data_IF_015731297864
#
_entry.id   IF_015731297864
#
_cell.length_a   1.000
_cell.length_b   1.000
_cell.length_c   1.000
_cell.angle_alpha   90.00
_cell.angle_beta   90.00
_cell.angle_gamma   90.00
#
_symmetry.space_group_name_H-M   'P 1'
#
loop_
_entity.id
_entity.type
_entity.pdbx_description
1 polymer ?
#
# COMPACT_ATOMS: atom_id res chain seq x y z
N UNK A 1 -20.20 27.25 -3.74
CA UNK A 1 -21.44 27.33 -3.34
C UNK A 1 -21.71 25.55 -3.52
N UNK A 2 -21.39 24.67 -2.49
CA UNK A 2 -21.17 23.31 -2.55
C UNK A 2 -21.69 22.54 -1.34
N UNK A 3 -23.41 22.78 -0.95
CA UNK A 3 -23.56 22.55 0.65
C UNK A 3 -24.34 21.28 1.01
N UNK A 4 -24.84 20.66 -0.98
CA UNK A 4 -26.24 19.70 -0.70
C UNK A 4 -25.58 18.24 -0.65
N UNK A 5 -24.36 17.81 -1.39
CA UNK A 5 -23.71 16.30 -1.11
C UNK A 5 -23.31 15.96 0.50
N UNK A 6 -22.66 17.06 1.17
CA UNK A 6 -22.61 16.48 2.20
C UNK A 6 -23.10 16.77 3.51
N UNK A 7 -24.59 17.06 3.09
CA UNK A 7 -25.87 17.08 4.38
C UNK A 7 -26.14 15.70 4.28
N UNK A 8 -26.43 14.80 3.18
CA UNK A 8 -27.18 13.76 3.19
C UNK A 8 -26.34 12.47 3.91
N UNK A 9 -25.02 12.79 3.83
CA UNK A 9 -24.41 11.91 4.46
C UNK A 9 -24.14 12.11 6.15
N UNK A 10 -24.29 13.44 6.60
CA UNK A 10 -23.90 14.01 7.75
C UNK A 10 -25.38 13.65 8.45
N UNK A 11 -26.52 14.07 7.90
CA UNK A 11 -27.68 13.97 8.53
C UNK A 11 -28.44 12.40 8.68
N UNK A 12 -27.91 11.18 8.29
CA UNK A 12 -28.20 9.89 9.08
C UNK A 12 -27.50 9.57 9.70
N UNK A 13 -26.14 9.90 10.62
CA UNK A 13 -25.23 9.77 11.68
C UNK A 13 -26.24 10.25 12.64
N UNK A 14 -26.99 11.27 12.65
CA UNK A 14 -27.36 11.68 14.28
C UNK A 14 -28.87 11.31 14.77
N UNK A 15 -29.69 10.11 13.57
CA UNK A 15 -30.70 9.52 13.76
C UNK A 15 -30.58 8.30 14.14
N UNK A 16 -29.38 7.50 14.40
CA UNK A 16 -29.31 6.46 14.88
C UNK A 16 -28.41 5.74 15.96
N UNK A 17 -28.71 7.20 17.47
CA UNK A 17 -27.90 6.87 18.25
C UNK A 17 -29.35 6.67 19.60
N UNK A 18 -30.17 6.53 18.75
CA UNK A 18 -31.18 5.42 19.48
C UNK A 18 -31.50 4.34 19.08
N UNK A 19 -31.44 3.18 19.95
CA UNK A 19 -32.02 1.50 20.22
C UNK A 19 -30.43 1.09 19.89
N UNK A 20 -30.81 0.14 21.26
CA UNK A 20 -29.35 -0.93 21.36
C UNK A 20 -30.87 -2.29 21.00
N UNK A 21 -30.29 -3.16 20.96
CA UNK A 21 -31.10 -4.64 20.94
C UNK A 21 -29.94 -5.63 21.08
N UNK A 22 -29.99 -6.44 21.99
CA UNK A 22 -29.09 -7.04 23.07
C UNK A 22 -28.52 -8.56 21.97
N UNK A 23 -27.23 -9.18 22.18
CA UNK A 23 -26.57 -9.89 21.53
C UNK A 23 -27.62 -11.69 21.26
N UNK A 24 -27.67 -11.63 19.97
CA UNK A 24 -28.12 -13.22 19.81
C UNK A 24 -27.30 -13.18 18.51
N UNK A 25 -26.72 -14.29 18.35
CA UNK A 25 -25.11 -16.02 18.17
C UNK A 25 -25.16 -15.07 16.15
N UNK A 26 -23.90 -14.82 15.79
CA UNK A 26 -23.57 -14.68 14.23
C UNK A 26 -23.74 -15.99 13.43
N UNK A 27 -24.49 -16.68 12.84
CA UNK A 27 -24.24 -17.38 11.58
C UNK A 27 -25.21 -16.29 10.53
N UNK A 28 -25.20 -16.51 9.46
CA UNK A 28 -25.60 -15.69 7.57
C UNK A 28 -25.20 -14.47 7.59
N UNK A 29 -24.12 -13.90 7.04
CA UNK A 29 -23.16 -12.90 6.46
C UNK A 29 -23.91 -12.66 5.04
N UNK A 30 -24.27 -13.65 4.12
CA UNK A 30 -24.30 -13.34 2.81
C UNK A 30 -25.73 -12.78 2.69
N UNK A 31 -26.79 -12.46 3.43
CA UNK A 31 -28.64 -12.41 3.28
C UNK A 31 -28.18 -10.58 3.74
N UNK A 32 -27.63 -10.25 4.34
CA UNK A 32 -27.84 -8.46 4.67
C UNK A 32 -27.28 -7.86 3.88
N UNK A 33 -25.94 -8.31 3.30
CA UNK A 33 -25.76 -7.27 2.06
C UNK A 33 -26.47 -7.29 0.83
N UNK A 34 -27.38 -8.57 0.57
CA UNK A 34 -28.54 -8.92 -0.39
C UNK A 34 -29.02 -7.63 -0.11
N UNK A 35 -29.66 -7.76 1.13
CA UNK A 35 -31.03 -6.40 1.37
C UNK A 35 -30.99 -4.88 1.14
N UNK A 36 -29.35 -4.84 1.39
CA UNK A 36 -28.78 -3.45 1.59
C UNK A 36 -28.92 -3.17 -0.11
N UNK A 37 -27.99 -3.66 -1.09
CA UNK A 37 -28.26 -3.42 -2.48
C UNK A 37 -29.00 -3.30 -3.09
N UNK A 38 -30.82 -3.99 -2.63
CA UNK A 38 -32.34 -3.86 -3.28
C UNK A 38 -32.70 -2.80 -2.58
N UNK A 39 -32.54 -2.22 -1.45
CA UNK A 39 -32.79 -1.28 -0.86
C UNK A 39 -32.23 -0.34 -1.54
N UNK A 40 -30.77 0.30 -1.91
CA UNK A 40 -30.26 1.30 -2.45
C UNK A 40 -30.99 1.45 -3.94
N UNK A 41 -30.99 0.02 -4.38
CA UNK A 41 -31.53 0.22 -6.29
C UNK A 41 -33.30 0.83 -6.00
N UNK A 42 -33.55 0.53 -5.05
CA UNK A 42 -35.63 0.72 -5.21
C UNK A 42 -35.52 2.34 -4.88
N UNK A 43 -34.46 2.83 -3.84
CA UNK A 43 -34.68 4.22 -4.01
C UNK A 43 -33.62 5.35 -4.46
N UNK A 44 -33.00 4.50 -5.88
CA UNK A 44 -32.36 5.34 -6.18
C UNK A 44 -33.54 5.29 -7.97
N UNK A 45 -34.58 4.77 -8.19
CA UNK A 45 -35.32 4.90 -8.98
C UNK A 45 -36.74 5.70 -8.31
N UNK A 46 -36.79 6.01 -7.51
CA UNK A 46 -37.84 7.00 -6.57
C UNK A 46 -37.42 8.20 -6.71
N UNK A 47 -35.85 8.45 -6.44
CA UNK A 47 -35.17 9.27 -6.48
C UNK A 47 -34.76 10.83 -7.68
N UNK A 48 -34.85 9.37 -8.77
CA UNK A 48 -34.95 9.56 -10.32
C UNK A 48 -36.41 9.70 -11.18
N UNK A 49 -37.53 9.48 -9.85
CA UNK A 49 -39.15 9.97 -10.51
C UNK A 49 -39.38 11.28 -9.98
N UNK A 50 -39.07 11.97 -8.67
CA UNK A 50 -38.96 13.16 -7.98
C UNK A 50 -38.58 14.30 -8.37
N UNK A 51 -37.54 14.07 -9.48
CA UNK A 51 -36.89 15.10 -9.64
C UNK A 51 -37.12 15.63 -11.43
N UNK A 52 -38.33 15.49 -11.68
CA UNK A 52 -39.07 16.00 -12.68
C UNK A 52 -39.78 17.14 -12.66
N UNK A 53 -39.73 18.42 -11.59
CA UNK A 53 -40.09 19.25 -12.06
C UNK A 53 -39.34 20.96 -12.17
N UNK A 54 -39.30 21.27 -12.54
CA UNK A 54 -39.00 22.48 -12.92
C UNK A 54 -37.59 23.03 -12.14
N UNK A 55 -36.36 23.23 -12.83
CA UNK A 55 -35.16 23.81 -12.91
C UNK A 55 -33.83 22.82 -13.48
N UNK A 56 -33.17 24.24 -14.20
CA UNK A 56 -32.43 23.45 -15.19
C UNK A 56 -31.45 22.24 -15.08
N UNK A 57 -31.25 21.66 -15.85
CA UNK A 57 -30.48 20.19 -16.21
C UNK A 57 -28.83 20.72 -15.93
N UNK A 58 -28.55 21.03 -15.12
CA UNK A 58 -27.17 21.49 -14.93
C UNK A 58 -26.61 19.82 -15.13
N UNK A 59 -26.19 20.19 -16.39
CA UNK A 59 -24.87 18.66 -17.06
C UNK A 59 -23.70 18.72 -15.96
N UNK A 60 -24.04 18.12 -14.75
CA UNK A 60 -22.58 17.85 -14.06
C UNK A 60 -21.40 17.39 -14.90
N UNK A 61 -20.57 17.80 -15.94
CA UNK A 61 -19.44 17.35 -16.35
C UNK A 61 -18.52 17.01 -15.63
N UNK A 62 -18.21 15.55 -15.79
CA UNK A 62 -17.23 14.86 -14.00
C UNK A 62 -16.02 15.23 -14.45
N UNK A 63 -15.57 15.67 -15.69
CA UNK A 63 -14.12 15.94 -16.29
C UNK A 63 -13.89 16.94 -16.51
N UNK A 64 -12.73 17.43 -16.80
CA UNK A 64 -12.08 18.93 -16.57
C UNK A 64 -12.74 19.74 -17.32
N UNK A 65 -12.93 21.13 -17.62
CA UNK A 65 -13.46 22.45 -18.93
C UNK A 65 -12.68 22.15 -19.92
N UNK A 66 -11.47 21.84 -19.58
CA UNK A 66 -10.65 21.63 -20.74
C UNK A 66 -10.00 20.55 -20.82
N UNK A 67 -10.67 19.53 -21.54
CA UNK A 67 -9.92 17.94 -22.08
C UNK A 67 -8.28 18.21 -22.50
N UNK A 68 -7.83 18.90 -22.91
CA UNK A 68 -6.38 19.02 -23.50
C UNK A 68 -5.25 18.79 -22.24
N UNK A 69 -5.81 19.52 -21.27
CA UNK A 69 -5.24 19.22 -20.06
C UNK A 69 -4.82 17.78 -19.86
N UNK A 70 -5.55 16.99 -19.90
CA UNK A 70 -5.26 15.86 -18.77
C UNK A 70 -5.13 14.70 -20.22
N UNK A 71 -3.86 14.71 -20.61
CA UNK A 71 -3.32 14.14 -21.77
C UNK A 71 -3.37 12.62 -21.73
N UNK A 72 -3.46 11.63 -20.64
CA UNK A 72 -3.44 10.14 -20.28
C UNK A 72 -4.79 9.89 -20.00
N UNK A 73 -6.25 11.09 -19.91
CA UNK A 73 -7.75 10.38 -19.17
C UNK A 73 -8.15 9.51 -20.13
N UNK A 74 -7.80 8.89 -21.72
CA UNK A 74 -8.30 8.21 -22.64
C UNK A 74 -7.99 7.12 -21.88
N UNK A 75 -6.46 6.57 -21.38
CA UNK A 75 -6.47 5.41 -21.08
C UNK A 75 -6.81 5.26 -19.20
N UNK A 76 -7.10 6.37 -18.50
CA UNK A 76 -7.29 6.70 -17.30
C UNK A 76 -8.28 5.70 -16.80
N UNK A 77 -8.12 5.47 -15.40
CA UNK A 77 -9.02 4.43 -14.56
C UNK A 77 -10.30 4.89 -14.40
N UNK A 78 -10.33 6.40 -14.08
CA UNK A 78 -11.50 7.52 -14.12
C UNK A 78 -12.58 7.24 -15.33
N UNK A 79 -12.07 7.09 -16.36
CA UNK A 79 -12.47 7.44 -17.64
C UNK A 79 -14.06 6.26 -17.31
N UNK A 80 -14.30 5.34 -17.45
CA UNK A 80 -15.18 5.08 -17.14
C UNK A 80 -16.23 5.31 -16.14
N UNK A 81 -15.83 6.01 -15.46
CA UNK A 81 -16.76 6.80 -13.84
C UNK A 81 -17.41 7.66 -14.87
N UNK A 82 -16.80 8.65 -15.79
CA UNK A 82 -17.35 9.63 -16.48
C UNK A 82 -18.49 8.73 -17.77
N UNK A 83 -18.11 8.23 -18.39
CA UNK A 83 -18.92 7.24 -19.38
C UNK A 83 -20.24 6.34 -18.94
N UNK A 84 -20.34 6.44 -17.16
CA UNK A 84 -21.44 5.36 -16.22
C UNK A 84 -21.04 3.84 -16.62
N UNK A 85 -19.83 3.66 -16.97
CA UNK A 85 -19.51 2.10 -17.05
C UNK A 85 -18.93 1.21 -16.02
N UNK A 86 -19.55 0.42 -16.12
CA UNK A 86 -19.20 -0.38 -14.55
C UNK A 86 -17.37 -0.26 -13.99
N UNK A 87 -17.19 -0.12 -12.64
CA UNK A 87 -16.19 0.16 -12.37
C UNK A 87 -14.97 -1.39 -12.39
N UNK A 88 -13.76 -1.20 -13.06
CA UNK A 88 -12.81 -2.37 -12.77
C UNK A 88 -12.70 -2.18 -11.21
N UNK A 89 -12.23 -3.00 -10.45
CA UNK A 89 -12.12 -3.42 -9.01
C UNK A 89 -10.42 -3.72 -8.83
N UNK A 90 -10.24 -2.81 -8.41
CA UNK A 90 -8.58 -2.28 -8.23
C UNK A 90 -8.35 -3.28 -7.70
N UNK A 91 -7.38 -4.61 -8.53
CA UNK A 91 -6.89 -5.90 -7.22
C UNK A 91 -5.54 -5.21 -6.52
N UNK A 92 -5.76 -4.96 -5.72
CA UNK A 92 -4.58 -4.40 -4.46
C UNK A 92 -3.54 -5.93 -4.13
N UNK A 93 -2.28 -6.03 -4.35
CA UNK A 93 -2.11 -7.20 -3.51
C UNK A 93 -1.67 -7.15 -2.19
N UNK A 94 -1.95 -7.90 -1.19
CA UNK A 94 -1.21 -8.55 -0.35
C UNK A 94 -0.43 -9.55 -0.82
N UNK A 95 1.11 -9.13 -0.89
CA UNK A 95 2.05 -10.37 -0.55
C UNK A 95 2.04 -11.11 0.94
N UNK A 96 1.85 -12.08 1.01
CA UNK A 96 2.19 -12.57 2.32
C UNK A 96 3.75 -12.93 2.68
N UNK A 97 4.22 -11.70 2.11
CA UNK A 97 5.95 -11.46 2.66
C UNK A 97 6.53 -12.02 4.17
N UNK A 98 5.58 -12.04 5.17
CA UNK A 98 5.54 -13.08 6.08
C UNK A 98 5.00 -14.44 6.42
N UNK A 99 6.47 -15.39 5.77
CA UNK A 99 5.60 -16.63 5.74
C UNK A 99 5.18 -16.83 6.99
N UNK A 100 4.39 -18.00 7.00
CA UNK A 100 3.95 -18.85 8.39
C UNK A 100 4.97 -19.11 9.41
N UNK A 101 4.60 -18.88 10.74
CA UNK A 101 5.74 -18.51 11.96
C UNK A 101 6.48 -17.17 11.71
N UNK A 102 6.60 -15.95 11.32
CA UNK A 102 6.76 -15.08 11.67
C UNK A 102 5.96 -14.23 11.65
N UNK A 103 4.75 -14.37 13.02
CA UNK A 103 3.91 -13.72 13.71
C UNK A 103 4.68 -12.16 14.32
N UNK A 104 5.10 -11.48 13.63
CA UNK A 104 5.72 -9.67 13.78
C UNK A 104 7.39 -9.71 13.33
N UNK A 105 8.04 -8.69 14.04
CA UNK A 105 9.16 -9.16 13.83
C UNK A 105 10.01 -9.73 14.84
N UNK A 106 10.84 -10.72 14.53
CA UNK A 106 11.69 -11.31 15.79
C UNK A 106 12.64 -10.40 16.34
N UNK A 107 12.54 -10.28 18.19
CA UNK A 107 13.53 -9.33 18.52
C UNK A 107 14.87 -9.94 18.42
N UNK A 108 15.07 -10.84 18.14
CA UNK A 108 16.69 -11.06 17.81
C UNK A 108 17.48 -10.68 16.55
N UNK A 109 16.98 -10.19 15.54
CA UNK A 109 16.99 -9.15 14.40
C UNK A 109 16.62 -7.46 14.94
N UNK A 110 15.79 -7.43 15.58
CA UNK A 110 16.13 -5.85 16.17
C UNK A 110 17.03 -4.69 16.04
N UNK A 111 18.36 -5.09 17.04
CA UNK A 111 19.31 -4.54 16.73
C UNK A 111 19.39 -4.23 15.14
N UNK A 112 19.54 -5.42 14.25
CA UNK A 112 19.82 -4.95 12.61
C UNK A 112 19.60 -4.18 12.16
N UNK A 113 17.82 -4.47 12.19
CA UNK A 113 16.94 -4.17 11.98
C UNK A 113 17.45 -2.34 12.05
N UNK A 114 17.45 -1.72 13.74
CA UNK A 114 17.97 -0.55 14.13
C UNK A 114 18.93 -0.06 13.54
N UNK A 115 20.36 -1.18 13.33
CA UNK A 115 20.99 -0.76 12.72
C UNK A 115 20.72 0.35 11.75
N UNK A 116 20.35 -0.83 10.68
CA UNK A 116 19.94 -0.43 8.98
C UNK A 116 18.88 0.70 9.13
N UNK A 117 18.49 1.11 10.18
CA UNK A 117 17.13 1.89 9.74
C UNK A 117 16.23 1.72 9.14
N UNK A 118 15.31 0.30 9.83
CA UNK A 118 14.38 -0.29 8.92
C UNK A 118 13.54 -1.03 9.89
N UNK A 119 13.35 -0.54 11.20
CA UNK A 119 12.43 -1.15 12.43
C UNK A 119 11.14 -0.44 11.81
N UNK A 120 10.89 0.68 11.91
CA UNK A 120 9.71 1.07 11.51
C UNK A 120 8.69 0.56 10.28
N UNK A 121 9.30 0.23 9.22
CA UNK A 121 8.91 -0.40 8.19
C UNK A 121 8.47 -1.63 8.04
N UNK A 122 9.71 -2.26 8.91
CA UNK A 122 9.31 -3.58 9.42
C UNK A 122 7.95 -3.92 10.34
N UNK A 123 7.48 -2.94 11.19
CA UNK A 123 6.15 -3.22 11.74
C UNK A 123 4.86 -2.16 10.72
N UNK A 124 5.32 -1.12 10.03
CA UNK A 124 4.32 -0.64 9.35
C UNK A 124 3.98 -1.98 8.08
N UNK A 125 4.89 -2.74 7.80
CA UNK A 125 4.81 -3.78 6.89
C UNK A 125 2.99 -4.77 6.59
N UNK A 126 2.80 -4.90 8.34
CA UNK A 126 1.42 -5.30 8.69
C UNK A 126 0.09 -4.98 8.50
N UNK A 127 0.62 -3.41 8.00
CA UNK A 127 -0.91 -2.47 8.37
C UNK A 127 -2.03 -3.32 7.54
N UNK A 128 -3.43 -2.67 8.08
CA UNK A 128 -4.90 -3.32 7.15
C UNK A 128 -4.73 -2.22 6.18
N UNK A 129 -5.39 -2.56 5.42
CA UNK A 129 -5.55 -1.60 3.61
C UNK A 129 -6.76 -1.60 3.67
N UNK A 130 -7.24 -0.10 3.33
CA UNK A 130 -8.40 -0.14 2.51
C UNK A 130 -8.62 -0.08 1.62
N UNK A 131 -9.48 -0.88 0.91
CA UNK A 131 -9.44 -1.12 -0.56
C UNK A 131 -10.18 -0.10 -1.44
N UNK A 132 -11.25 0.46 -0.80
CA UNK A 132 -12.10 1.37 -1.20
C UNK A 132 -11.47 2.84 -1.07
N UNK A 133 -10.90 3.05 0.09
CA UNK A 133 -9.48 4.36 -0.46
C UNK A 133 -9.24 4.16 -1.21
N UNK A 134 -7.70 3.11 -0.99
CA UNK A 134 -7.23 2.95 -2.44
C UNK A 134 -7.19 3.27 -3.58
N UNK A 135 -8.42 2.82 -4.20
CA UNK A 135 -9.08 2.57 -5.33
C UNK A 135 -9.57 4.11 -5.27
N UNK A 136 -10.17 4.84 -4.50
CA UNK A 136 -10.90 6.36 -4.78
C UNK A 136 -9.38 7.15 -5.15
N UNK A 137 -8.19 6.92 -4.69
CA UNK A 137 -6.84 7.54 -4.56
C UNK A 137 -6.17 6.91 -5.89
N UNK A 138 -6.45 6.09 -6.22
CA UNK A 138 -5.76 5.70 -7.93
C UNK A 138 -6.50 6.32 -8.81
N UNK A 139 -8.21 6.29 -8.96
CA UNK A 139 -8.59 7.80 -9.76
C UNK A 139 -8.41 8.36 -9.82
N UNK A 140 -8.11 9.59 -8.31
CA UNK A 140 -7.95 10.78 -8.38
C UNK A 140 -6.49 11.31 -8.33
N UNK A 141 -5.16 10.16 -8.58
CA UNK A 141 -3.87 10.64 -8.96
C UNK A 141 -3.70 10.83 -10.37
N UNK A 142 -2.80 11.89 -10.96
CA UNK A 142 -2.57 12.17 -11.66
C UNK A 142 -1.52 11.91 -12.65
N UNK A 143 -1.22 10.90 -13.77
CA UNK A 143 0.56 10.65 -13.88
C UNK A 143 0.88 11.64 -14.85
N UNK A 144 0.72 12.57 -15.33
CA UNK A 144 1.06 13.69 -15.74
C UNK A 144 1.91 14.64 -14.88
N UNK A 145 1.12 14.79 -13.67
CA UNK A 145 2.33 16.07 -12.93
C UNK A 145 2.36 15.07 -11.18
N UNK A 146 2.09 13.60 -11.11
CA UNK A 146 2.25 13.25 -9.93
C UNK A 146 2.07 13.62 -8.95
N UNK A 147 0.59 14.12 -8.94
CA UNK A 147 -0.19 14.41 -7.48
C UNK A 147 -1.80 14.08 -7.92
N UNK A 148 -2.12 13.98 -6.73
CA UNK A 148 -3.95 13.83 -6.56
C UNK A 148 -4.33 14.99 -7.07
N UNK A 149 -5.54 14.79 -7.51
CA UNK A 149 -6.44 15.95 -7.84
C UNK A 149 -7.65 15.49 -7.04
N UNK A 150 -8.01 16.29 -5.63
CA UNK A 150 -8.83 15.82 -4.54
C UNK A 150 -9.76 17.29 -4.70
N UNK A 151 -10.98 17.65 -3.99
CA UNK A 151 -11.64 18.38 -4.07
C UNK A 151 -10.89 19.66 -3.43
N UNK A 152 -10.41 19.48 -2.82
CA UNK A 152 -9.87 20.92 -2.00
C UNK A 152 -8.44 21.70 -2.72
N UNK A 153 -7.66 20.71 -4.17
CA UNK A 153 -7.39 20.76 -4.80
C UNK A 153 -5.92 20.10 -5.08
N UNK A 154 -4.72 20.33 -5.50
CA UNK A 154 -3.99 19.32 -5.53
C UNK A 154 -2.67 19.10 -4.35
N UNK A 155 -2.69 17.66 -4.59
CA UNK A 155 -1.65 17.23 -3.24
C UNK A 155 -1.07 16.45 -3.97
N UNK A 156 0.21 15.71 -3.19
CA UNK A 156 0.99 14.69 -3.25
C UNK A 156 2.12 14.02 -1.92
N UNK A 157 2.31 12.82 -2.36
CA UNK A 157 3.10 12.06 -1.04
C UNK A 157 4.36 12.49 -1.12
N UNK A 158 5.09 12.79 -0.14
CA UNK A 158 6.50 13.59 -0.87
C UNK A 158 7.77 12.40 0.38
N UNK A 159 8.94 13.23 0.14
CA UNK A 159 9.62 12.71 0.90
C UNK A 159 9.11 12.73 2.45
N UNK A 160 9.10 13.77 2.88
CA UNK A 160 8.82 14.17 4.34
C UNK A 160 7.65 13.11 4.92
N UNK A 161 6.72 12.84 4.05
CA UNK A 161 5.35 11.40 3.81
C UNK A 161 5.94 10.64 4.44
N UNK A 162 7.15 10.05 3.61
CA UNK A 162 8.28 8.88 3.50
C UNK A 162 8.93 8.42 4.66
N UNK A 163 9.58 9.94 5.42
CA UNK A 163 10.53 9.94 6.30
C UNK A 163 9.86 9.44 7.40
N UNK A 164 8.34 10.43 7.77
CA UNK A 164 7.62 10.05 9.05
C UNK A 164 6.44 8.79 9.00
N UNK A 165 6.33 8.60 8.19
CA UNK A 165 5.27 7.35 8.34
C UNK A 165 6.06 6.11 8.15
N UNK A 166 7.55 5.95 7.30
CA UNK A 166 7.64 4.51 7.17
C UNK A 166 9.30 4.25 8.10
N UNK A 167 9.52 5.81 8.38
CA UNK A 167 10.98 5.88 9.01
C UNK A 167 12.11 5.77 8.28
N UNK A 168 11.95 6.01 6.99
CA UNK A 168 12.83 5.42 6.01
C UNK A 168 13.85 6.69 6.04
N UNK A 169 15.19 6.49 5.96
CA UNK A 169 16.08 7.86 5.20
C UNK A 169 15.68 7.99 4.00
N UNK A 170 15.92 9.74 3.82
CA UNK A 170 15.47 10.16 2.55
C UNK A 170 16.86 10.93 2.20
N UNK A 171 17.64 11.16 2.92
CA UNK A 171 18.74 11.55 2.38
C UNK A 171 20.12 10.97 2.53
N UNK A 172 20.82 10.91 1.67
CA UNK A 172 21.73 9.78 1.64
C UNK A 172 21.87 8.80 0.64
N UNK A 173 22.82 8.55 0.67
CA UNK A 173 23.86 7.72 -0.83
C UNK A 173 22.31 6.78 -1.70
N UNK A 174 22.57 7.33 -3.02
CA UNK A 174 21.06 6.48 -4.07
C UNK A 174 21.10 4.75 -3.77
N UNK A 175 20.12 4.56 -3.84
CA UNK A 175 20.12 3.26 -4.26
C UNK A 175 20.11 2.17 -5.47
N UNK A 176 21.36 2.22 -5.60
CA UNK A 176 21.78 1.42 -6.51
C UNK A 176 22.43 -0.20 -6.75
N UNK A 177 21.47 -0.88 -6.94
CA UNK A 177 21.78 -2.16 -7.13
C UNK A 177 23.15 -2.67 -8.10
N UNK A 178 23.49 -3.21 -8.20
CA UNK A 178 24.82 -3.99 -8.81
C UNK A 178 24.12 -4.76 -10.06
N UNK A 179 24.61 -4.64 -11.38
CA UNK A 179 24.25 -5.36 -12.40
C UNK A 179 25.52 -6.37 -13.01
N UNK A 180 25.16 -7.27 -13.71
CA UNK A 180 25.96 -8.64 -14.30
C UNK A 180 26.70 -9.16 -13.68
N UNK A 181 26.40 -9.29 -12.14
CA UNK A 181 27.39 -10.06 -11.54
C UNK A 181 26.67 -11.26 -11.14
N UNK A 182 27.96 -12.56 -10.52
CA UNK A 182 27.13 -14.06 -10.03
C UNK A 182 26.07 -13.92 -8.82
N UNK A 183 24.67 -13.92 -9.29
CA UNK A 183 23.99 -13.74 -8.33
C UNK A 183 23.91 -15.01 -7.36
N UNK A 184 24.41 -16.43 -7.32
CA UNK A 184 24.96 -17.15 -6.75
C UNK A 184 25.29 -16.76 -5.68
N UNK A 185 26.62 -16.44 -6.17
CA UNK A 185 27.73 -15.89 -5.17
C UNK A 185 26.80 -14.87 -4.26
N UNK A 186 26.50 -13.86 -4.74
CA UNK A 186 26.07 -13.06 -3.71
C UNK A 186 25.16 -13.47 -2.65
N UNK A 187 24.38 -14.32 -3.06
CA UNK A 187 23.25 -15.63 -2.37
C UNK A 187 24.20 -16.11 -1.08
N UNK A 188 25.28 -17.05 -1.71
CA UNK A 188 26.32 -17.76 -0.62
C UNK A 188 27.13 -17.05 0.53
N UNK A 189 27.51 -15.95 -0.35
CA UNK A 189 28.41 -14.65 0.81
C UNK A 189 27.18 -13.93 1.65
N UNK A 190 26.03 -13.84 1.03
CA UNK A 190 25.62 -12.53 1.60
C UNK A 190 24.61 -13.72 3.22
N UNK A 191 24.50 -14.95 2.80
CA UNK A 191 23.25 -15.63 3.58
C UNK A 191 23.96 -17.10 3.76
N UNK A 192 24.91 -17.52 3.40
CA UNK A 192 25.65 -18.63 3.35
C UNK A 192 25.37 -19.80 2.82
N UNK A 193 24.46 -19.71 1.88
CA UNK A 193 23.81 -21.43 1.37
C UNK A 193 23.73 -20.62 0.09
N UNK A 194 24.32 -21.60 -0.63
CA UNK A 194 24.29 -21.40 -2.53
C UNK A 194 22.63 -22.01 -2.78
N UNK A 195 22.03 -20.68 -3.48
CA UNK A 195 20.42 -21.80 -4.31
C UNK A 195 21.14 -22.70 -5.72
N UNK A 196 20.47 -23.21 -6.12
CA UNK A 196 20.58 -23.82 -7.10
C UNK A 196 20.04 -23.23 -8.38
N UNK A 197 20.64 -23.47 -9.98
CA UNK A 197 20.21 -22.31 -10.79
C UNK A 197 19.04 -22.47 -11.26
N UNK A 198 18.24 -23.55 -10.75
CA UNK A 198 16.47 -23.68 -10.74
C UNK A 198 15.63 -22.43 -10.17
N UNK A 199 16.30 -22.22 -9.19
CA UNK A 199 15.62 -21.53 -7.90
C UNK A 199 15.81 -20.33 -8.49
N UNK A 200 16.26 -19.70 -9.76
CA UNK A 200 16.79 -18.09 -10.41
C UNK A 200 15.50 -18.00 -11.18
N UNK A 201 15.49 -16.30 -11.87
CA UNK A 201 15.03 -15.68 -12.62
C UNK A 201 15.50 -15.19 -13.56
N UNK A 202 16.52 -14.47 -13.86
CA UNK A 202 17.35 -13.66 -14.33
C UNK A 202 18.32 -13.15 -12.45
N UNK A 203 17.58 -12.15 -12.27
CA UNK A 203 18.44 -11.49 -10.46
C UNK A 203 17.52 -11.85 -9.63
N UNK A 204 16.23 -12.70 -10.08
CA UNK A 204 14.79 -12.76 -9.06
C UNK A 204 15.25 -14.25 -8.40
N UNK A 205 15.19 -14.04 -7.55
CA UNK A 205 15.35 -15.73 -6.26
C UNK A 205 13.96 -16.02 -5.82
N UNK A 206 13.64 -17.29 -6.04
CA UNK A 206 12.39 -17.53 -5.76
C UNK A 206 12.28 -17.03 -4.17
N UNK A 207 10.82 -16.95 -3.71
CA UNK A 207 10.58 -16.50 -2.24
C UNK A 207 10.27 -18.19 -1.56
N UNK A 208 10.16 -19.15 -2.27
CA UNK A 208 9.88 -20.22 -1.30
C UNK A 208 11.23 -20.80 -1.13
N UNK A 209 12.20 -20.40 -1.99
CA UNK A 209 13.62 -20.98 -1.30
C UNK A 209 13.97 -20.36 -0.59
N UNK A 210 13.85 -18.67 0.21
CA UNK A 210 14.01 -17.96 1.55
C UNK A 210 12.97 -18.64 2.50
N UNK A 211 11.81 -18.74 2.53
CA UNK A 211 10.85 -20.53 2.93
C UNK A 211 11.61 -21.45 3.50
N UNK A 212 12.32 -21.89 2.54
CA UNK A 212 12.55 -23.47 3.39
C UNK A 212 13.69 -23.14 3.96
N UNK A 213 14.63 -22.16 3.70
CA UNK A 213 15.76 -21.77 4.59
C UNK A 213 15.94 -20.98 5.45
N UNK A 214 15.21 -19.57 5.72
CA UNK A 214 14.98 -18.80 6.91
C UNK A 214 13.90 -18.22 7.06
N UNK A 215 12.92 -19.94 7.06
CA UNK A 215 10.94 -19.37 7.76
C UNK A 215 11.17 -18.79 9.29
N UNK A 216 12.13 -19.50 10.20
CA UNK A 216 11.95 -19.11 11.46
C UNK A 216 13.28 -18.94 12.20
N UNK A 217 13.28 -17.80 13.02
CA UNK A 217 14.65 -17.18 13.15
C UNK A 217 15.44 -18.13 14.24
N UNK A 218 14.53 -18.87 15.16
CA UNK A 218 15.26 -20.62 15.97
C UNK A 218 15.85 -21.53 15.15
N UNK A 219 16.19 -21.14 13.90
CA UNK A 219 16.68 -21.71 13.28
C UNK A 219 18.09 -21.67 12.86
N UNK A 220 18.46 -20.17 13.57
CA UNK A 220 19.71 -19.44 12.77
C UNK A 220 20.34 -18.71 14.55
N UNK A 221 19.34 -19.07 15.46
CA UNK A 221 19.83 -18.40 17.14
C UNK A 221 21.15 -18.88 17.39
N UNK A 222 21.81 -19.65 16.40
CA UNK A 222 23.00 -20.68 17.47
C UNK A 222 24.46 -19.84 17.63
N UNK A 223 24.20 -18.62 16.54
CA UNK A 223 25.34 -17.96 16.63
C UNK A 223 24.94 -16.62 15.92
N UNK A 224 25.90 -15.42 16.15
CA UNK A 224 25.74 -13.83 15.58
C UNK A 224 25.54 -14.09 14.24
N UNK A 225 26.90 -14.38 13.53
CA UNK A 225 26.56 -14.76 11.88
C UNK A 225 25.09 -15.75 11.46
N UNK A 226 24.55 -16.42 11.91
CA UNK A 226 23.47 -16.81 11.74
C UNK A 226 22.35 -15.70 12.15
N UNK A 227 22.23 -15.48 13.07
CA UNK A 227 21.36 -14.39 13.27
C UNK A 227 21.43 -12.83 12.04
N UNK A 228 22.80 -12.70 11.93
CA UNK A 228 22.99 -11.92 10.61
C UNK A 228 22.39 -12.35 9.47
N UNK A 229 22.41 -13.28 9.08
CA UNK A 229 22.23 -13.80 7.71
C UNK A 229 20.65 -13.94 7.84
N UNK A 230 20.07 -14.43 8.98
CA UNK A 230 18.07 -14.34 9.01
C UNK A 230 18.50 -12.84 8.61
N UNK A 231 18.69 -11.96 9.25
CA UNK A 231 18.70 -11.01 9.42
C UNK A 231 18.42 -10.00 7.53
N UNK A 232 19.56 -10.45 6.79
CA UNK A 232 19.87 -10.22 5.87
C UNK A 232 18.40 -10.58 5.21
N UNK A 233 18.52 -11.73 4.96
CA UNK A 233 17.06 -12.55 4.19
C UNK A 233 15.66 -11.97 4.91
N UNK A 234 15.48 -11.90 6.36
CA UNK A 234 14.23 -10.50 6.40
C UNK A 234 14.18 -9.57 5.94
N UNK A 235 15.32 -8.49 5.87
CA UNK A 235 15.48 -7.53 5.12
C UNK A 235 15.28 -7.20 3.40
N UNK A 236 15.74 -8.63 3.09
CA UNK A 236 16.00 -8.42 1.77
C UNK A 236 14.41 -9.18 1.17
N UNK A 237 13.30 -9.62 1.93
CA UNK A 237 11.73 -9.98 2.00
C UNK A 237 11.09 -8.55 1.96
N UNK A 238 11.67 -7.51 2.66
CA UNK A 238 10.95 -6.73 3.40
C UNK A 238 11.15 -5.85 2.23
N UNK A 239 12.44 -5.55 1.66
CA UNK A 239 12.26 -4.99 0.47
C UNK A 239 11.71 -5.82 -0.66
N UNK A 240 12.33 -6.59 -1.26
CA UNK A 240 11.12 -7.41 -2.57
C UNK A 240 9.63 -7.70 -2.13
N UNK A 241 8.98 -7.81 -1.02
CA UNK A 241 7.67 -7.65 -0.93
C UNK A 241 6.91 -6.52 -0.58
N UNK A 242 7.88 -5.78 0.17
CA UNK A 242 6.87 -4.24 0.56
C UNK A 242 7.57 -3.05 -0.18
N UNK A 243 8.60 -3.04 -0.19
CA UNK A 243 9.41 -1.42 -0.59
C UNK A 243 9.36 -1.10 -2.15
N UNK A 244 9.93 -2.14 -2.65
CA UNK A 244 10.31 -1.90 -4.41
C UNK A 244 9.64 -3.42 -4.76
N UNK A 245 8.55 -3.77 -4.45
CA UNK A 245 7.79 -4.76 -4.76
C UNK A 245 7.65 -5.34 -6.29
N UNK A 246 8.34 -6.12 -6.67
CA UNK A 246 7.87 -6.37 -8.27
C UNK A 246 6.33 -7.52 -8.28
N UNK A 247 5.76 -6.99 -9.11
CA UNK A 247 3.97 -7.79 -9.52
C UNK A 247 4.37 -8.70 -9.27
N UNK A 248 5.31 -9.81 -9.08
CA UNK A 248 6.26 -11.15 -9.01
C UNK A 248 5.84 -11.57 -7.18
N UNK A 249 4.47 -11.96 -6.85
CA UNK A 249 4.50 -12.13 -5.35
C UNK A 249 4.91 -14.02 -5.04
N UNK A 250 6.55 -14.46 -5.64
CA UNK A 250 7.04 -15.29 -5.82
C UNK A 250 8.08 -15.08 -6.01
N UNK A 251 8.66 -14.29 -6.10
CA UNK A 251 9.94 -14.18 -6.00
C UNK A 251 10.58 -12.82 -5.59
N UNK A 252 12.14 -12.50 -5.53
CA UNK A 252 12.57 -10.79 -4.84
C UNK A 252 14.00 -10.86 -5.64
N UNK A 253 14.56 -10.04 -5.76
CA UNK A 253 15.43 -8.89 -6.59
C UNK A 253 16.69 -9.44 -5.55
N UNK A 254 17.39 -10.37 -5.60
CA UNK A 254 18.70 -10.33 -4.75
C UNK A 254 20.15 -9.12 -4.83
N UNK A 255 20.02 -8.23 -5.57
CA UNK A 255 20.64 -7.39 -6.25
C UNK A 255 20.67 -6.07 -5.28
N UNK A 256 19.86 -6.36 -3.96
CA UNK A 256 20.05 -5.57 -3.30
C UNK A 256 20.82 -6.12 -1.69
N UNK A 257 21.00 -7.51 -1.55
CA UNK A 257 21.95 -8.42 -1.10
C UNK A 257 23.07 -7.68 -0.26
N UNK A 258 23.50 -7.18 -1.26
CA UNK A 258 25.19 -6.60 -1.61
C UNK A 258 24.80 -4.98 -0.88
N UNK A 259 23.40 -4.41 -0.38
CA UNK A 259 23.43 -2.99 0.03
C UNK A 259 22.89 -3.73 1.49
N UNK A 260 23.05 -4.70 2.07
CA UNK A 260 22.60 -5.23 3.40
C UNK A 260 24.50 -5.88 4.12
N UNK A 261 25.27 -5.61 3.45
CA UNK A 261 26.11 -6.19 3.95
C UNK A 261 26.71 -5.51 4.99
N UNK A 262 26.85 -4.36 5.08
CA UNK A 262 27.02 -3.66 6.35
C UNK A 262 25.55 -2.87 6.83
N UNK A 263 24.75 -3.58 7.76
CA UNK A 263 23.70 -2.05 8.14
C UNK A 263 24.05 -0.89 8.60
N UNK A 264 25.14 -0.47 9.00
CA UNK A 264 25.48 0.59 9.35
C UNK A 264 25.72 1.75 8.11
N UNK A 265 26.05 1.03 6.81
CA UNK A 265 26.44 1.71 5.68
C UNK A 265 25.01 1.30 4.78
N UNK A 266 24.10 0.36 5.56
CA UNK A 266 22.84 0.40 4.89
C UNK A 266 21.78 1.57 5.35
N UNK A 267 22.03 1.82 6.13
CA UNK A 267 21.70 3.12 6.98
C UNK A 267 21.84 4.43 6.34
N UNK A 268 22.63 4.43 5.32
CA UNK A 268 23.23 5.68 4.99
C UNK A 268 22.44 5.73 3.41
N UNK A 269 21.59 4.86 2.72
CA UNK A 269 21.36 5.03 1.98
C UNK A 269 19.60 5.29 1.71
N UNK A 270 19.23 6.17 1.03
CA UNK A 270 17.98 6.98 0.88
C UNK A 270 16.96 6.06 0.13
N UNK A 271 16.83 4.83 1.00
CA UNK A 271 15.49 3.99 1.09
C UNK A 271 14.34 4.81 0.51
N UNK A 272 14.03 5.90 1.46
CA UNK A 272 12.78 6.63 1.53
C UNK A 272 12.72 7.27 -0.35
N UNK A 273 13.63 7.71 -0.34
CA UNK A 273 13.48 8.10 -2.44
C UNK A 273 12.94 6.98 -2.90
N UNK A 274 13.66 5.89 -3.06
CA UNK A 274 13.84 4.73 -3.81
C UNK A 274 12.33 4.25 -3.62
N UNK A 275 11.53 4.43 -2.25
CA UNK A 275 9.74 4.27 -2.16
C UNK A 275 9.26 4.74 -2.88
N UNK A 276 9.88 6.18 -2.45
CA UNK A 276 8.85 7.06 -3.01
C UNK A 276 8.68 7.15 -4.74
N UNK A 277 9.53 7.25 -5.11
CA UNK A 277 9.68 6.61 -6.68
C UNK A 277 9.22 5.60 -7.13
N UNK A 278 9.07 4.32 -6.54
CA UNK A 278 8.76 3.76 -6.65
C UNK A 278 6.97 3.42 -6.57
N UNK A 279 6.76 3.97 -4.79
CA UNK A 279 5.17 4.41 -5.30
C UNK A 279 4.38 5.17 -6.16
N UNK A 280 5.43 6.48 -7.01
CA UNK A 280 5.01 7.02 -8.35
C UNK A 280 4.61 5.87 -9.40
N UNK A 281 5.83 5.38 -9.65
CA UNK A 281 5.53 4.46 -11.13
C UNK A 281 4.30 3.29 -10.63
N UNK A 282 4.13 2.61 -9.19
CA UNK A 282 3.26 1.82 -9.00
C UNK A 282 1.70 2.96 -9.16
N UNK A 283 1.42 4.04 -8.84
CA UNK A 283 0.35 4.58 -8.88
C UNK A 283 -0.09 4.72 -10.25
N UNK A 284 1.14 5.32 -11.41
CA UNK A 284 1.10 5.52 -12.63
C UNK A 284 0.68 4.07 -13.68
N UNK A 285 1.00 3.65 -13.03
CA UNK A 285 0.51 2.18 -13.89
C UNK A 285 -0.78 1.48 -12.98
N UNK A 286 -1.15 1.97 -12.13
CA UNK A 286 -2.74 1.30 -11.56
C UNK A 286 -3.40 2.38 -11.81
N UNK A 287 -3.32 3.10 -12.39
CA UNK A 287 -4.28 4.43 -12.98
C UNK A 287 -4.79 4.07 -14.79
N UNK A 288 -3.55 2.87 -15.44
CA UNK A 288 -3.89 2.65 -16.19
C UNK A 288 -5.02 1.90 -16.76
N UNK A 289 -5.77 1.78 -17.42
CA UNK A 289 -7.18 0.97 -17.88
C UNK A 289 -7.11 -0.63 -17.49
N UNK A 290 -5.63 -1.24 -18.63
CA UNK A 290 -5.42 -2.22 -18.56
C UNK A 290 -4.46 -2.91 -17.73
N UNK A 291 -4.17 -2.10 -16.67
CA UNK A 291 -3.49 -2.58 -15.91
C UNK A 291 -4.21 -3.00 -14.49
N UNK A 292 -3.98 -4.11 -13.82
CA UNK A 292 -4.97 -4.52 -12.42
C UNK A 292 -3.73 -4.92 -11.72
N UNK A 293 -3.48 -3.66 -10.85
CA UNK A 293 -3.07 -3.79 -9.33
C UNK A 293 -2.07 -3.01 -8.85
N UNK A 294 -2.56 -2.66 -7.66
CA UNK A 294 -1.36 -1.97 -7.18
C UNK A 294 -0.14 -2.66 -5.79
N UNK A 295 0.89 -2.55 -5.82
CA UNK A 295 1.82 -3.55 -5.17
C UNK A 295 1.12 -3.02 -3.64
N UNK A 296 2.39 -3.75 -2.40
CA UNK A 296 2.15 -3.60 -1.69
C UNK A 296 2.81 -2.18 -0.72
N UNK A 297 2.95 -1.06 -1.19
CA UNK A 297 2.82 0.13 -1.03
C UNK A 297 1.74 0.77 -1.04
N UNK A 298 0.33 0.20 -0.72
CA UNK A 298 -0.48 0.66 -0.72
C UNK A 298 -0.62 1.13 0.54
N UNK A 299 -0.20 0.41 1.65
CA UNK A 299 0.27 0.63 2.95
C UNK A 299 0.09 2.24 3.31
N UNK A 300 1.33 2.80 2.86
CA UNK A 300 1.26 4.12 2.31
C UNK A 300 0.80 4.74 2.13
N UNK A 301 -0.42 5.01 1.06
CA UNK A 301 -1.08 5.51 0.57
C UNK A 301 -2.28 5.50 2.07
N UNK A 302 -2.73 4.70 2.21
CA UNK A 302 -3.54 4.53 3.58
C UNK A 302 -3.40 5.48 4.67
N UNK A 303 -2.04 5.51 5.14
CA UNK A 303 -1.39 6.16 6.38
C UNK A 303 -1.33 7.50 5.91
N UNK A 304 -0.76 7.73 4.86
CA UNK A 304 -0.94 9.05 4.06
C UNK A 304 -2.14 9.93 4.07
N UNK A 305 -3.39 9.24 3.56
CA UNK A 305 -4.50 9.73 3.54
C UNK A 305 -5.41 10.06 4.87
N UNK A 306 -4.92 9.12 5.42
CA UNK A 306 -5.36 9.18 7.06
C UNK A 306 -4.80 10.55 7.87
N UNK A 307 -3.74 10.17 7.76
CA UNK A 307 -2.75 11.64 8.40
C UNK A 307 -3.24 13.53 7.83
N UNK A 308 -3.64 13.25 6.04
CA UNK A 308 -3.92 14.49 5.84
C UNK A 308 -5.54 14.61 6.02
N UNK A 309 -6.08 13.66 5.37
CA UNK A 309 -7.36 13.77 5.65
C UNK A 309 -8.23 12.88 7.14
N UNK A 310 -7.96 13.59 8.69
CA UNK A 310 -8.71 12.77 9.42
C UNK A 310 -9.75 12.23 9.81
N UNK A 311 -10.59 12.57 8.81
CA UNK A 311 -11.72 12.83 8.59
C UNK A 311 -12.69 11.46 8.21
N UNK A 312 -11.65 10.64 7.19
CA UNK A 312 -11.87 9.49 6.28
C UNK A 312 -10.99 8.68 7.25
N UNK A 313 -10.46 8.75 8.35
CA UNK A 313 -9.82 7.71 9.63
C UNK A 313 -10.63 6.83 10.31
N UNK A 314 -10.74 6.00 10.64
CA UNK A 314 -12.04 5.11 11.10
C UNK A 314 -11.49 5.75 12.57
N UNK A 315 -12.72 6.22 13.21
CA UNK A 315 -12.97 6.71 14.30
C UNK A 315 -11.76 6.53 15.66
N UNK A 316 -11.10 5.67 15.43
CA UNK A 316 -10.06 5.31 16.76
C UNK A 316 -9.27 4.57 15.97
N UNK A 317 -8.10 5.33 15.47
CA UNK A 317 -6.67 5.07 14.46
C UNK A 317 -5.95 4.22 14.97
N UNK A 318 -5.64 3.01 14.93
CA UNK A 318 -4.34 2.27 15.38
C UNK A 318 -3.24 2.87 15.86
N UNK A 319 -3.09 3.94 15.16
CA UNK A 319 -1.50 5.13 15.04
C UNK A 319 -2.16 6.57 16.00
N UNK A 320 -2.69 6.00 17.43
CA UNK A 320 -2.24 6.71 18.22
C UNK A 320 -1.83 6.84 19.72
N UNK A 321 -1.46 5.29 19.90
CA UNK A 321 -1.09 4.79 21.00
C UNK A 321 0.52 5.69 21.36
N UNK A 322 0.17 6.66 22.80
CA UNK A 322 0.79 7.17 22.79
C UNK A 322 2.88 7.00 23.53
N UNK A 323 3.09 5.48 22.72
CA UNK A 323 4.02 4.82 22.93
C UNK A 323 5.21 4.30 21.63
N UNK A 324 4.35 5.05 20.69
CA UNK A 324 5.03 4.76 19.61
C UNK A 324 5.34 6.17 18.82
N UNK A 325 6.95 6.07 17.74
CA UNK A 325 7.17 7.61 16.63
C UNK A 325 6.45 8.18 16.02
N UNK A 326 5.91 9.39 15.34
CA UNK A 326 4.96 9.94 14.85
C UNK A 326 4.48 9.26 13.39
N UNK A 327 4.82 8.12 13.20
CA UNK A 327 5.11 7.15 12.15
C UNK A 327 3.16 6.22 12.66
N UNK A 328 3.14 6.29 14.00
CA UNK A 328 2.29 5.59 14.48
C UNK A 328 1.38 6.58 15.62
N UNK A 329 1.39 7.84 15.11
CA UNK A 329 0.13 9.29 15.75
C UNK A 329 -0.24 9.58 14.54
#
# INVERSE_FOLDING_TARGET
MFPFMIQAILKEEEEVVGERPQCRKLADIPAFAKLARNRHLRRLKSATEMASSSGQNRVIHSGPDDPSLLRLQNIHVSEHIWDGRDHPILKVRKSQFIPAGLDGVPEEILPHLELAGFTEIAHVCQFPLDLSLITALVERWRPEIHTFHLPPGECTITLQDVSVLLGLRIDGRPVIAPIGVNYADIVEESLGIRPSRADFVGSFLKTSWLDQHFTHVAMHAQNPLQITRFARAYMLRLIGGFMLSDHSSSRVSVRYLPLLEDFAVTSEYSWGSAVLGYLYRELCMATNIDRHGLGELAALLVMWAWDRFPFLGLGNPLHTRLHLPYATR
#
